data_IF_150097032739
#
_entry.id   IF_150097032739
#
_cell.length_a   1.000
_cell.length_b   1.000
_cell.length_c   1.000
_cell.angle_alpha   90.00
_cell.angle_beta   90.00
_cell.angle_gamma   90.00
#
_symmetry.space_group_name_H-M   'P 1'
#
loop_
_entity.id
_entity.type
_entity.pdbx_description
1 polymer ?
#
# COMPACT_ATOMS: atom_id res chain seq x y z
N UNK A 1 -1.51 19.53 29.41
CA UNK A 1 -1.42 20.47 28.35
C UNK A 1 -2.60 20.66 26.91
N UNK A 2 -3.27 20.91 26.64
CA UNK A 2 -4.09 19.66 25.67
C UNK A 2 -3.23 20.60 24.13
N UNK A 3 -3.21 19.46 23.58
CA UNK A 3 -2.57 19.57 22.24
C UNK A 3 -3.54 20.06 20.89
N UNK A 4 -3.28 21.39 20.46
CA UNK A 4 -4.55 21.81 19.22
C UNK A 4 -3.77 21.25 18.24
N UNK A 5 -4.30 20.02 18.02
CA UNK A 5 -4.61 19.93 16.72
C UNK A 5 -4.63 20.42 15.22
N UNK A 6 -5.34 21.87 15.43
CA UNK A 6 -5.66 22.74 14.23
C UNK A 6 -4.67 23.59 13.65
N UNK A 7 -3.13 23.43 13.97
CA UNK A 7 -1.98 24.48 13.13
C UNK A 7 -1.52 23.35 12.09
N UNK A 8 -1.53 22.45 11.82
CA UNK A 8 -0.82 21.57 11.02
C UNK A 8 -0.94 21.59 9.31
N UNK A 9 -1.40 22.81 8.90
CA UNK A 9 -1.89 22.93 7.49
C UNK A 9 -1.21 22.49 6.43
N UNK A 10 -0.13 21.77 6.77
CA UNK A 10 1.59 21.47 5.93
C UNK A 10 1.29 20.09 6.13
N UNK A 11 0.48 19.38 6.09
CA UNK A 11 0.32 17.85 5.60
C UNK A 11 1.32 17.79 4.22
N UNK A 12 2.59 17.72 4.34
CA UNK A 12 3.59 17.37 2.65
C UNK A 12 2.87 15.94 2.22
N UNK A 13 1.92 16.53 1.78
CA UNK A 13 2.18 15.67 0.80
C UNK A 13 3.01 15.13 -0.71
N UNK A 14 4.15 14.44 0.24
CA UNK A 14 5.61 14.56 -0.51
C UNK A 14 5.29 13.35 -1.94
N UNK A 15 4.32 12.79 -1.81
CA UNK A 15 4.29 11.59 -2.51
C UNK A 15 2.36 11.89 -3.14
N UNK A 16 2.59 11.99 -4.52
CA UNK A 16 1.58 11.83 -5.32
C UNK A 16 0.49 10.32 -5.10
N UNK A 17 -0.35 10.78 -4.28
CA UNK A 17 -1.60 9.58 -3.98
C UNK A 17 -2.67 9.77 -5.47
N UNK A 18 -2.76 8.01 -5.24
CA UNK A 18 -3.56 8.17 -6.25
C UNK A 18 -4.97 7.22 -6.26
N UNK A 19 -6.15 8.04 -6.36
CA UNK A 19 -7.03 6.69 -5.46
C UNK A 19 -7.30 5.64 -6.62
N UNK A 20 -8.32 4.57 -6.14
CA UNK A 20 -8.47 3.31 -6.77
C UNK A 20 -9.75 3.14 -8.40
N UNK A 21 -9.94 4.37 -8.11
CA UNK A 21 -10.71 5.07 -9.56
C UNK A 21 -10.07 5.35 -10.27
N UNK A 22 -9.05 6.25 -10.05
CA UNK A 22 -7.93 6.88 -11.32
C UNK A 22 -6.84 5.63 -11.85
N UNK A 23 -6.79 4.23 -10.60
CA UNK A 23 -5.90 2.91 -11.08
C UNK A 23 -6.93 1.93 -12.15
N UNK A 24 -7.87 2.08 -11.78
CA UNK A 24 -8.67 1.58 -12.74
C UNK A 24 -9.64 2.24 -13.99
N UNK A 25 -9.45 3.62 -14.14
CA UNK A 25 -9.49 3.90 -14.95
C UNK A 25 -8.04 4.52 -16.14
N UNK A 26 -7.18 3.96 -15.67
CA UNK A 26 -5.90 4.35 -16.57
C UNK A 26 -5.45 2.31 -16.71
N UNK A 27 -6.75 1.59 -16.50
CA UNK A 27 -6.44 0.29 -17.25
C UNK A 27 -6.34 -0.84 -16.06
N UNK A 28 -6.54 -0.53 -15.06
CA UNK A 28 -5.66 -1.30 -13.97
C UNK A 28 -4.19 -0.99 -13.38
N UNK A 29 -4.21 -1.67 -12.07
CA UNK A 29 -2.82 -1.83 -11.61
C UNK A 29 -1.62 -1.53 -12.46
N UNK A 30 -1.52 -2.37 -13.77
CA UNK A 30 -0.41 -2.94 -14.50
C UNK A 30 -0.53 -1.51 -15.47
N UNK A 31 -1.44 -1.18 -16.46
CA UNK A 31 -1.44 -0.01 -17.06
C UNK A 31 -1.15 1.45 -16.14
N UNK A 32 -1.82 1.66 -14.68
CA UNK A 32 -1.17 2.62 -14.28
C UNK A 32 0.42 2.95 -13.91
N UNK A 33 0.92 1.49 -13.30
CA UNK A 33 2.24 1.66 -13.36
C UNK A 33 3.19 2.09 -14.51
N UNK A 34 2.94 1.17 -15.69
CA UNK A 34 3.40 1.92 -16.91
C UNK A 34 3.18 3.43 -17.42
N UNK A 35 1.79 3.82 -16.85
CA UNK A 35 2.16 5.66 -17.66
C UNK A 35 2.31 6.28 -15.98
N UNK A 36 2.46 5.55 -14.68
CA UNK A 36 3.24 6.69 -13.52
C UNK A 36 4.25 7.07 -13.46
N UNK A 37 5.38 6.02 -14.92
CA UNK A 37 6.50 6.40 -14.75
C UNK A 37 6.97 6.17 -13.68
N UNK A 38 6.91 5.15 -12.50
CA UNK A 38 7.43 4.70 -11.60
C UNK A 38 8.56 3.19 -12.27
N UNK A 39 9.76 4.08 -11.46
CA UNK A 39 10.64 3.14 -11.99
C UNK A 39 10.52 1.61 -11.90
N UNK A 40 9.57 0.91 -12.62
CA UNK A 40 9.04 -0.39 -12.08
C UNK A 40 10.55 -1.57 -12.02
N UNK A 41 11.66 -0.89 -12.83
CA UNK A 41 12.96 -2.03 -12.53
C UNK A 41 13.75 -1.84 -10.69
N UNK A 42 13.83 -0.90 -10.71
CA UNK A 42 14.04 -0.72 -9.00
C UNK A 42 13.07 -1.44 -8.46
N UNK A 43 11.86 -1.40 -8.57
CA UNK A 43 11.20 -1.99 -7.90
C UNK A 43 11.07 -3.75 -7.95
N UNK A 44 11.39 -3.81 -9.29
CA UNK A 44 11.73 -5.13 -9.51
C UNK A 44 12.94 -5.59 -9.01
N UNK A 45 13.77 -4.95 -8.65
CA UNK A 45 15.34 -5.24 -8.59
C UNK A 45 15.16 -5.50 -7.15
N UNK A 46 14.76 -4.55 -6.55
CA UNK A 46 14.25 -4.53 -4.56
C UNK A 46 13.26 -5.84 -4.41
N UNK A 47 12.27 -6.38 -4.69
CA UNK A 47 11.59 -7.64 -5.57
C UNK A 47 12.78 -8.56 -5.17
N UNK A 48 13.38 -8.96 -5.88
CA UNK A 48 14.36 -10.13 -6.11
C UNK A 48 15.52 -9.85 -5.11
N UNK A 49 15.92 -8.97 -4.76
CA UNK A 49 16.54 -8.66 -3.53
C UNK A 49 16.30 -8.96 -2.18
N UNK A 50 14.88 -8.94 -2.21
CA UNK A 50 13.91 -8.97 -0.56
C UNK A 50 14.07 -10.78 -0.01
N UNK A 51 14.12 -10.89 1.19
CA UNK A 51 14.60 -11.81 1.76
C UNK A 51 13.19 -12.65 1.47
N UNK A 52 13.86 -14.19 1.07
CA UNK A 52 12.26 -14.98 1.05
C UNK A 52 10.87 -14.87 2.22
N UNK A 53 10.01 -14.41 1.46
CA UNK A 53 8.80 -14.16 2.53
C UNK A 53 8.43 -15.52 3.41
N UNK A 54 8.48 -15.19 4.30
CA UNK A 54 7.93 -16.04 5.78
C UNK A 54 6.56 -16.79 5.03
N UNK A 55 5.80 -17.31 4.11
CA UNK A 55 4.52 -18.00 4.05
C UNK A 55 3.97 -17.92 5.55
N UNK A 56 2.78 -16.90 5.55
CA UNK A 56 1.97 -17.24 6.37
C UNK A 56 1.38 -18.49 6.69
N UNK A 57 1.68 -18.92 7.80
CA UNK A 57 1.48 -20.20 8.85
C UNK A 57 -0.14 -20.65 8.60
N UNK A 58 -0.65 -21.94 8.61
CA UNK A 58 -2.56 -22.24 8.25
C UNK A 58 -2.88 -21.17 9.70
N UNK A 59 -2.29 -21.61 10.99
CA UNK A 59 -2.34 -20.97 11.91
C UNK A 59 -2.30 -19.59 11.99
N UNK A 60 -1.40 -18.79 11.82
CA UNK A 60 -1.65 -17.42 11.68
C UNK A 60 -3.06 -17.15 10.52
N UNK A 61 -3.00 -17.91 9.46
CA UNK A 61 -4.26 -17.27 8.50
C UNK A 61 -5.52 -17.91 9.02
N UNK A 62 -5.70 -18.49 9.95
CA UNK A 62 -6.66 -18.96 10.66
C UNK A 62 -7.36 -17.74 11.51
N UNK A 63 -6.28 -17.54 12.35
CA UNK A 63 -6.46 -15.79 13.70
C UNK A 63 -6.67 -14.97 12.43
N UNK A 64 -5.94 -14.62 11.54
CA UNK A 64 -6.16 -13.03 10.94
C UNK A 64 -7.53 -13.57 10.42
N UNK A 65 -7.91 -14.65 9.71
CA UNK A 65 -9.98 -14.71 9.60
C UNK A 65 -10.91 -14.84 10.64
N UNK A 66 -10.35 -15.23 11.96
CA UNK A 66 -11.16 -14.31 12.98
C UNK A 66 -10.83 -13.42 13.48
N UNK A 67 -9.97 -12.66 13.03
CA UNK A 67 -10.00 -11.01 13.81
C UNK A 67 -10.85 -10.55 12.63
N UNK A 68 -10.97 -10.70 11.16
CA UNK A 68 -11.94 -9.93 10.22
C UNK A 68 -13.04 -10.53 10.73
N UNK A 69 -13.65 -11.89 10.72
CA UNK A 69 -14.89 -11.81 11.66
C UNK A 69 -15.40 -11.16 12.67
N UNK A 70 -14.57 -10.31 13.30
CA UNK A 70 -14.80 -10.23 14.73
C UNK A 70 -15.56 -8.84 14.32
N UNK A 71 -14.35 -7.64 13.51
CA UNK A 71 -14.54 -6.23 12.99
C UNK A 71 -15.53 -6.41 12.19
N UNK A 72 -16.49 -7.24 12.20
CA UNK A 72 -17.79 -7.32 11.18
C UNK A 72 -19.07 -6.63 12.18
#
# INVERSE_FOLDING_TARGET
MKHNISTNNGSFKTHPTHSPEEVLAAGGTTAFSLKSNKNTRSLIKALQNSPKIEPFTEEEWNDLSKQMSKDK
#
